data_IF_710575644143
#
_entry.id   IF_710575644143
#
_cell.length_a   1.000
_cell.length_b   1.000
_cell.length_c   1.000
_cell.angle_alpha   90.00
_cell.angle_beta   90.00
_cell.angle_gamma   90.00
#
_symmetry.space_group_name_H-M   'P 1'
#
loop_
_entity.id
_entity.type
_entity.pdbx_description
1 polymer ?
#
# COMPACT_ATOMS: atom_id res chain seq x y z
N UNK A 1 -15.11 -37.64 1.69
CA UNK A 1 -15.34 -36.69 2.41
C UNK A 1 -14.11 -37.20 3.70
N UNK A 2 -12.81 -36.66 3.25
CA UNK A 2 -11.78 -36.66 4.56
C UNK A 2 -11.74 -35.61 5.16
N UNK A 3 -12.31 -35.88 6.33
CA UNK A 3 -12.17 -35.09 7.77
C UNK A 3 -10.85 -34.94 7.75
N UNK A 4 -9.93 -33.46 7.47
CA UNK A 4 -9.01 -32.93 7.63
C UNK A 4 -9.59 -32.80 9.68
N UNK A 5 -8.77 -33.97 10.13
CA UNK A 5 -8.60 -34.07 11.53
C UNK A 5 -7.29 -33.06 11.61
N UNK A 6 -7.17 -31.71 12.59
CA UNK A 6 -6.48 -31.35 13.49
C UNK A 6 -4.84 -32.05 14.15
N UNK A 7 -4.97 -33.07 14.11
CA UNK A 7 -4.40 -34.45 14.56
C UNK A 7 -3.32 -35.18 13.47
N UNK A 8 -3.08 -34.44 12.29
CA UNK A 8 -2.15 -35.18 11.71
C UNK A 8 -0.69 -34.45 11.85
N UNK A 9 -0.15 -35.00 12.31
CA UNK A 9 1.44 -34.74 12.98
C UNK A 9 2.41 -34.25 12.04
N UNK A 10 1.63 -34.59 10.35
CA UNK A 10 2.51 -34.39 9.52
C UNK A 10 2.18 -32.86 8.99
N UNK A 11 2.69 -32.03 9.57
CA UNK A 11 2.29 -30.33 9.22
C UNK A 11 2.48 -30.42 7.82
N UNK A 12 3.30 -30.61 6.75
CA UNK A 12 3.42 -30.59 5.12
C UNK A 12 2.50 -31.19 4.47
N UNK A 13 2.26 -32.43 5.15
CA UNK A 13 0.99 -33.24 4.54
C UNK A 13 -0.58 -32.23 4.55
N UNK A 14 -0.48 -31.90 6.27
CA UNK A 14 -1.92 -30.81 5.81
C UNK A 14 -1.92 -29.83 5.57
N UNK A 15 -0.50 -29.00 5.20
CA UNK A 15 -0.87 -27.98 4.13
C UNK A 15 -0.94 -28.24 3.02
N UNK A 16 -0.52 -29.52 2.02
CA UNK A 16 -0.89 -29.67 1.09
C UNK A 16 -2.67 -29.55 1.35
N UNK A 17 -3.06 -30.64 1.95
CA UNK A 17 -4.12 -30.38 2.36
C UNK A 17 -5.35 -29.78 2.02
N UNK A 18 -4.60 -28.93 2.71
CA UNK A 18 -5.65 -27.34 3.02
C UNK A 18 -5.97 -26.96 1.63
N UNK A 19 -4.73 -26.61 1.00
CA UNK A 19 -4.97 -25.86 -0.26
C UNK A 19 -5.38 -26.82 -1.59
N UNK A 20 -5.34 -28.27 -1.44
CA UNK A 20 -5.62 -28.76 -2.20
C UNK A 20 -7.29 -29.01 -1.93
N UNK A 21 -8.03 -28.51 -0.96
CA UNK A 21 -9.07 -28.08 -1.08
C UNK A 21 -9.69 -26.98 -1.49
N UNK A 22 -8.92 -26.06 -1.08
CA UNK A 22 -9.13 -24.66 -1.51
C UNK A 22 -9.52 -24.73 -3.09
N UNK A 23 -8.37 -25.15 -4.04
CA UNK A 23 -8.19 -25.63 -5.39
C UNK A 23 -9.45 -26.39 -5.87
N UNK A 24 -9.64 -27.44 -5.14
CA UNK A 24 -10.35 -28.54 -5.94
C UNK A 24 -12.14 -27.47 -5.65
N UNK A 25 -12.51 -27.03 -4.67
CA UNK A 25 -13.73 -26.20 -4.31
C UNK A 25 -13.69 -24.98 -5.07
N UNK A 26 -12.64 -24.04 -5.91
CA UNK A 26 -12.48 -23.09 -6.91
C UNK A 26 -12.96 -23.53 -8.16
N UNK A 27 -11.97 -24.94 -8.74
CA UNK A 27 -12.18 -25.17 -10.06
C UNK A 27 -13.33 -25.99 -9.79
N UNK A 28 -13.86 -26.43 -8.94
CA UNK A 28 -15.71 -27.36 -9.07
C UNK A 28 -16.93 -26.03 -9.68
N UNK A 29 -15.86 -24.78 -8.81
CA UNK A 29 -17.55 -23.86 -8.89
C UNK A 29 -17.12 -23.66 -10.52
N UNK A 30 -15.60 -23.10 -10.87
CA UNK A 30 -15.62 -22.21 -11.88
C UNK A 30 -15.89 -23.20 -13.41
N UNK A 31 -15.64 -24.86 -13.30
CA UNK A 31 -16.81 -25.83 -14.37
C UNK A 31 -17.53 -26.28 -14.09
N UNK A 32 -19.02 -26.10 -13.55
CA UNK A 32 -20.15 -25.79 -13.03
C UNK A 32 -20.70 -24.86 -12.71
N UNK A 33 -20.52 -24.01 -13.21
CA UNK A 33 -21.28 -22.31 -13.48
C UNK A 33 -22.49 -22.20 -12.90
N UNK A 34 -22.21 -21.46 -11.91
CA UNK A 34 -23.14 -21.39 -10.72
C UNK A 34 -24.22 -22.37 -10.53
N UNK A 35 -23.98 -23.93 -10.56
CA UNK A 35 -25.39 -25.08 -10.55
C UNK A 35 -24.87 -25.77 -9.17
N UNK A 36 -23.56 -24.87 -8.49
CA UNK A 36 -23.07 -26.48 -7.09
C UNK A 36 -24.30 -25.53 -6.46
N UNK A 37 -24.99 -26.87 -5.24
CA UNK A 37 -25.75 -26.47 -4.14
C UNK A 37 -24.92 -26.16 -2.89
N UNK A 38 -24.85 -24.58 -2.61
CA UNK A 38 -24.00 -24.09 -1.73
C UNK A 38 -23.38 -24.62 -0.68
N UNK A 39 -24.45 -25.93 0.16
CA UNK A 39 -23.88 -26.91 1.03
C UNK A 39 -22.87 -27.50 1.08
N UNK A 40 -22.57 -28.04 -0.30
CA UNK A 40 -21.75 -29.33 -0.50
C UNK A 40 -20.38 -28.23 -0.51
N UNK A 41 -19.78 -26.91 -0.56
CA UNK A 41 -18.73 -26.25 -0.34
C UNK A 41 -18.84 -25.75 0.88
N UNK A 42 -19.97 -25.66 1.67
CA UNK A 42 -20.04 -25.04 3.79
C UNK A 42 -19.09 -25.67 3.87
N UNK A 43 -19.02 -26.77 4.46
CA UNK A 43 -18.43 -27.83 5.32
C UNK A 43 -17.16 -28.15 4.73
N UNK A 44 -16.29 -28.17 3.42
CA UNK A 44 -14.84 -27.85 3.51
C UNK A 44 -14.82 -26.29 3.46
N UNK A 45 -15.44 -25.64 3.49
CA UNK A 45 -14.73 -23.73 3.80
C UNK A 45 -14.87 -23.42 5.34
N UNK A 46 -15.75 -24.00 6.15
CA UNK A 46 -15.95 -24.07 7.85
C UNK A 46 -14.61 -25.05 8.50
N UNK A 47 -14.22 -26.33 7.54
CA UNK A 47 -13.07 -26.74 7.78
C UNK A 47 -11.56 -25.61 7.62
N UNK A 48 -11.65 -24.81 6.60
CA UNK A 48 -10.38 -24.44 6.28
C UNK A 48 -10.47 -23.17 7.35
N UNK A 49 -11.32 -22.61 7.51
CA UNK A 49 -11.34 -21.26 8.42
C UNK A 49 -11.48 -21.46 10.12
N UNK A 50 -11.32 -22.54 10.37
CA UNK A 50 -10.80 -23.10 11.37
C UNK A 50 -9.38 -23.05 11.82
N UNK A 51 -8.49 -23.63 10.61
CA UNK A 51 -7.14 -23.67 10.31
C UNK A 51 -6.29 -22.36 10.90
N UNK A 52 -7.28 -20.95 10.46
CA UNK A 52 -6.44 -19.83 10.50
C UNK A 52 -6.06 -19.04 11.83
N UNK A 53 -7.03 -19.97 13.06
CA UNK A 53 -6.27 -19.91 14.35
C UNK A 53 -5.40 -21.10 14.64
N UNK A 54 -4.56 -21.50 14.20
CA UNK A 54 -3.74 -23.01 14.49
C UNK A 54 -2.24 -22.30 14.99
N UNK A 55 -1.67 -23.07 15.77
CA UNK A 55 -0.06 -22.23 16.06
C UNK A 55 0.78 -22.37 15.55
N UNK A 56 0.80 -23.26 14.05
CA UNK A 56 2.14 -22.90 12.91
C UNK A 56 1.47 -22.34 12.00
N UNK A 57 2.37 -21.40 11.67
CA UNK A 57 2.42 -19.91 10.87
C UNK A 57 2.35 -20.71 9.49
N UNK A 58 2.70 -22.10 8.70
CA UNK A 58 2.57 -22.64 7.68
C UNK A 58 0.91 -23.19 7.33
N UNK A 59 0.54 -23.34 8.19
CA UNK A 59 -0.94 -23.90 8.03
C UNK A 59 -1.79 -22.73 8.30
N UNK A 60 -1.92 -21.42 8.82
CA UNK A 60 -2.49 -20.48 8.68
C UNK A 60 -2.03 -19.72 7.39
N UNK A 61 -0.97 -19.54 6.84
CA UNK A 61 -0.73 -19.19 5.47
C UNK A 61 -1.32 -20.21 4.29
N UNK A 62 -1.37 -21.55 4.46
CA UNK A 62 -2.19 -22.12 3.49
C UNK A 62 -3.46 -21.82 3.68
N UNK A 63 -4.03 -21.90 4.69
CA UNK A 63 -5.57 -21.53 5.11
C UNK A 63 -5.82 -20.32 4.42
N UNK A 64 -5.63 -18.84 4.54
CA UNK A 64 -5.73 -17.56 4.11
C UNK A 64 -5.88 -17.90 2.46
N UNK A 65 -4.36 -18.79 1.94
CA UNK A 65 -4.44 -18.89 0.33
C UNK A 65 -5.52 -19.84 -0.03
N UNK A 66 -6.06 -20.96 0.93
CA UNK A 66 -7.38 -21.64 0.62
C UNK A 66 -8.68 -20.23 0.19
N UNK A 67 -8.84 -20.20 1.37
CA UNK A 67 -9.97 -18.72 1.75
C UNK A 67 -9.77 -17.90 0.45
N UNK A 68 -8.62 -17.51 -0.10
CA UNK A 68 -8.61 -16.33 -0.64
C UNK A 68 -9.03 -17.36 -2.12
N UNK A 69 -8.83 -18.38 -2.57
CA UNK A 69 -9.31 -18.98 -3.72
C UNK A 69 -10.18 -19.32 -4.07
N UNK A 70 -11.28 -19.46 -2.97
CA UNK A 70 -12.67 -19.82 -2.97
C UNK A 70 -13.48 -18.55 -2.90
N UNK A 71 -12.74 -17.58 -2.14
CA UNK A 71 -13.38 -16.41 -2.22
C UNK A 71 -13.61 -15.45 -3.42
N UNK A 72 -12.81 -15.63 -4.43
CA UNK A 72 -12.71 -15.30 -5.42
C UNK A 72 -13.21 -15.68 -6.52
N UNK A 73 -14.50 -16.80 -6.51
CA UNK A 73 -15.61 -17.26 -7.37
C UNK A 73 -16.84 -17.26 -6.75
N UNK A 74 -16.69 -17.63 -5.49
CA UNK A 74 -18.09 -17.45 -5.34
C UNK A 74 -18.15 -16.71 -3.42
N UNK A 75 -19.19 -16.25 -3.11
CA UNK A 75 -19.28 -15.61 -1.89
C UNK A 75 -19.22 -16.71 -1.00
N UNK A 76 -18.54 -16.49 0.27
CA UNK A 76 -18.59 -17.39 1.39
C UNK A 76 -20.01 -18.21 1.53
N UNK A 77 -20.12 -19.40 1.71
CA UNK A 77 -21.81 -20.30 1.93
C UNK A 77 -22.03 -19.84 3.73
N UNK A 78 -21.45 -18.50 4.32
CA UNK A 78 -21.15 -18.68 5.69
C UNK A 78 -22.67 -17.59 6.15
N UNK A 79 -23.45 -18.11 7.06
CA UNK A 79 -24.03 -16.84 7.91
C UNK A 79 -23.08 -15.38 7.86
N UNK A 80 -24.07 -14.39 7.69
CA UNK A 80 -23.80 -12.95 7.60
C UNK A 80 -23.07 -12.56 9.12
N UNK A 81 -24.29 -12.27 9.77
CA UNK A 81 -23.55 -11.99 11.11
C UNK A 81 -22.45 -12.86 12.07
N UNK A 82 -21.54 -12.07 12.87
CA UNK A 82 -20.62 -12.10 14.15
C UNK A 82 -21.55 -13.65 14.40
N UNK A 83 -20.76 -14.64 14.73
CA UNK A 83 -21.20 -15.65 15.66
C UNK A 83 -20.16 -15.87 16.73
N UNK A 84 -19.07 -15.30 16.81
CA UNK A 84 -18.07 -15.27 17.54
C UNK A 84 -17.26 -16.46 18.02
N UNK A 85 -17.62 -17.50 17.40
CA UNK A 85 -16.25 -18.62 16.90
C UNK A 85 -16.16 -19.30 15.51
N UNK A 86 -14.76 -19.73 15.35
CA UNK A 86 -14.50 -20.26 14.05
C UNK A 86 -15.06 -21.84 13.55
N UNK A 87 -15.69 -22.24 14.42
CA UNK A 87 -16.41 -23.30 14.86
C UNK A 87 -17.66 -23.44 13.42
N UNK A 88 -18.71 -22.21 14.62
CA UNK A 88 -19.40 -21.53 13.67
C UNK A 88 -18.88 -20.52 12.62
N UNK A 89 -18.33 -20.01 11.75
CA UNK A 89 -17.85 -18.92 11.45
C UNK A 89 -18.92 -18.35 10.79
N UNK A 90 -19.04 -16.81 11.34
CA UNK A 90 -19.80 -15.86 10.55
C UNK A 90 -18.97 -15.28 9.08
N UNK A 91 -19.14 -14.85 8.16
CA UNK A 91 -18.47 -13.97 7.47
C UNK A 91 -17.47 -13.03 8.15
N UNK A 92 -18.31 -11.96 8.97
CA UNK A 92 -17.47 -11.32 9.77
C UNK A 92 -16.28 -11.70 10.74
N UNK A 93 -16.60 -13.16 10.94
CA UNK A 93 -15.60 -13.63 11.86
C UNK A 93 -14.13 -13.88 11.28
N UNK A 94 -14.60 -14.36 10.00
CA UNK A 94 -13.44 -14.79 8.76
C UNK A 94 -12.33 -13.15 8.55
N UNK A 95 -13.72 -12.37 8.41
CA UNK A 95 -12.57 -11.24 8.19
C UNK A 95 -12.07 -10.31 9.33
N UNK A 96 -12.22 -10.22 10.88
CA UNK A 96 -11.81 -10.02 11.66
C UNK A 96 -10.69 -10.85 11.59
N UNK A 97 -10.35 -11.99 12.30
CA UNK A 97 -9.41 -13.25 11.89
C UNK A 97 -8.19 -12.89 10.85
N UNK A 98 -8.62 -12.74 10.00
CA UNK A 98 -8.00 -11.90 9.00
C UNK A 98 -6.84 -10.48 8.86
N UNK A 99 -7.81 -10.12 9.80
CA UNK A 99 -7.26 -8.57 9.86
C UNK A 99 -6.14 -8.84 11.16
N UNK A 100 -6.67 -9.37 12.06
CA UNK A 100 -5.66 -9.67 13.16
C UNK A 100 -4.41 -10.23 12.79
N UNK A 101 -4.79 -10.78 11.61
CA UNK A 101 -3.72 -11.91 11.34
C UNK A 101 -2.47 -10.66 10.68
N UNK A 102 -2.84 -9.79 10.12
CA UNK A 102 -2.37 -8.62 9.68
C UNK A 102 -1.31 -8.46 10.43
N UNK A 103 -2.28 -7.59 11.83
CA UNK A 103 -1.69 -6.47 12.45
C UNK A 103 -0.62 -7.64 13.68
N UNK A 104 -0.85 -8.95 14.10
CA UNK A 104 -0.05 -10.24 14.59
C UNK A 104 1.43 -9.77 14.42
N UNK A 105 2.15 -10.06 15.62
CA UNK A 105 3.64 -9.49 15.72
C UNK A 105 4.06 -11.28 15.58
N UNK A 106 3.17 -11.94 15.57
CA UNK A 106 3.99 -13.90 15.83
C UNK A 106 3.93 -13.91 14.28
N UNK A 107 3.33 -13.43 13.45
CA UNK A 107 3.45 -13.85 12.08
C UNK A 107 4.35 -13.53 11.06
N UNK A 108 4.70 -14.41 10.37
CA UNK A 108 5.88 -13.42 9.04
C UNK A 108 5.32 -12.90 7.55
N UNK A 109 5.65 -12.04 7.61
CA UNK A 109 5.61 -11.35 6.65
C UNK A 109 4.58 -12.03 5.27
N UNK A 110 5.25 -13.19 4.48
CA UNK A 110 3.95 -13.65 3.71
C UNK A 110 3.47 -14.25 4.13
N UNK A 111 2.84 -14.41 5.34
CA UNK A 111 1.88 -15.24 5.92
C UNK A 111 0.56 -13.68 6.33
N UNK A 112 1.15 -12.52 6.35
CA UNK A 112 0.34 -11.33 6.41
C UNK A 112 -0.11 -10.96 4.82
N UNK A 113 0.54 -11.37 4.02
CA UNK A 113 0.63 -10.71 2.43
C UNK A 113 -0.81 -11.69 2.20
N UNK A 114 -0.43 -12.94 2.19
CA UNK A 114 -1.47 -13.96 1.96
C UNK A 114 -2.79 -13.57 2.50
N UNK A 115 -2.40 -12.96 4.03
CA UNK A 115 -3.87 -12.59 4.60
C UNK A 115 -4.16 -11.27 3.74
N UNK A 116 -3.77 -10.86 3.47
CA UNK A 116 -4.47 -9.50 3.03
C UNK A 116 -4.94 -9.77 1.27
N UNK A 117 -4.28 -10.74 1.03
CA UNK A 117 -4.44 -11.31 -0.74
C UNK A 117 -5.83 -12.04 -0.40
N UNK A 118 -6.27 -12.58 0.74
CA UNK A 118 -7.35 -13.48 1.22
C UNK A 118 -8.66 -12.12 1.12
N UNK A 119 -8.52 -11.21 2.51
CA UNK A 119 -9.81 -10.11 2.49
C UNK A 119 -9.62 -9.56 0.60
N UNK A 120 -8.64 -9.17 0.26
CA UNK A 120 -9.03 -8.62 -0.73
C UNK A 120 -9.72 -9.29 -1.93
N UNK A 121 -9.99 -10.82 -2.47
CA UNK A 121 -10.16 -11.37 -2.78
C UNK A 121 -11.64 -11.89 -2.21
N UNK A 122 -11.94 -11.43 -1.07
CA UNK A 122 -13.53 -11.74 -0.32
C UNK A 122 -14.72 -10.34 -0.97
N UNK A 123 -13.57 -8.71 -0.91
CA UNK A 123 -14.37 -8.02 -1.51
C UNK A 123 -14.70 -8.00 -3.39
N UNK A 124 -14.38 -9.39 -3.72
CA UNK A 124 -15.17 -9.03 -5.23
C UNK A 124 -16.46 -9.72 -5.26
N UNK A 125 -17.07 -10.54 -4.63
CA UNK A 125 -18.27 -10.62 -4.48
C UNK A 125 -19.82 -9.54 -4.43
N UNK A 126 -20.07 -9.21 -5.38
CA UNK A 126 -20.86 -8.10 -5.34
C UNK A 126 -21.62 -7.51 -3.96
N UNK A 127 -22.53 -8.68 -3.22
CA UNK A 127 -23.00 -8.34 -2.08
C UNK A 127 -22.62 -8.58 -0.75
N UNK A 128 -21.06 -8.36 -0.63
CA UNK A 128 -20.12 -8.36 0.40
C UNK A 128 -20.48 -7.19 1.25
N UNK A 129 -21.08 -6.65 2.21
CA UNK A 129 -21.34 -5.74 2.80
C UNK A 129 -20.13 -5.34 3.51
N UNK A 130 -18.87 -5.82 4.18
CA UNK A 130 -18.16 -5.23 5.14
C UNK A 130 -16.68 -4.61 4.78
N UNK A 131 -16.72 -4.40 3.21
CA UNK A 131 -15.92 -3.29 2.50
C UNK A 131 -15.36 -1.93 3.54
N UNK A 132 -16.27 -1.09 3.92
CA UNK A 132 -16.07 -0.03 4.50
C UNK A 132 -15.16 -0.21 6.00
N UNK A 133 -15.91 -1.48 6.40
CA UNK A 133 -14.95 -1.94 7.92
C UNK A 133 -13.59 -2.28 7.78
N UNK A 134 -13.58 -3.35 6.83
CA UNK A 134 -11.96 -3.47 6.30
C UNK A 134 -11.10 -2.32 5.68
N UNK A 135 -11.89 -0.97 5.25
CA UNK A 135 -11.12 0.10 4.76
C UNK A 135 -10.77 0.97 5.51
N UNK A 136 -11.96 0.94 7.14
CA UNK A 136 -11.92 1.89 8.37
C UNK A 136 -10.61 0.70 8.95
N UNK A 137 -10.21 -0.59 8.97
CA UNK A 137 -9.45 -1.16 9.77
C UNK A 137 -7.91 -0.56 8.95
N UNK A 138 -7.87 -0.72 7.69
CA UNK A 138 -6.25 -0.31 7.24
C UNK A 138 -6.18 1.33 7.59
N UNK A 139 -7.34 1.91 7.50
CA UNK A 139 -6.69 3.51 7.90
C UNK A 139 -6.92 4.28 8.84
N UNK A 140 -7.22 3.33 10.10
CA UNK A 140 -7.10 3.31 11.06
C UNK A 140 -5.49 3.11 11.62
N UNK A 141 -4.57 1.33 11.09
CA UNK A 141 -3.93 1.19 11.08
C UNK A 141 -2.45 1.41 10.54
N UNK A 142 -2.40 2.15 9.84
CA UNK A 142 -1.80 3.15 9.09
C UNK A 142 0.03 3.14 9.83
N UNK A 143 -0.07 3.32 10.77
CA UNK A 143 0.72 3.59 11.76
C UNK A 143 1.86 2.15 12.03
N UNK A 144 1.04 0.94 12.24
CA UNK A 144 1.51 0.18 12.35
C UNK A 144 2.03 -1.36 11.65
N UNK A 145 1.55 -1.15 10.25
CA UNK A 145 2.27 -1.69 9.32
C UNK A 145 3.64 -0.89 8.43
N UNK A 146 4.80 -1.91 8.97
CA UNK A 146 6.23 -1.24 8.77
C UNK A 146 6.44 -1.25 7.06
N UNK A 147 6.69 -3.19 7.13
CA UNK A 147 7.25 -3.85 6.09
C UNK A 147 6.48 -2.98 4.57
N UNK A 148 7.47 -2.64 3.54
CA UNK A 148 6.58 -2.19 2.53
C UNK A 148 5.88 -3.41 1.44
N UNK A 149 6.37 -4.39 1.74
CA UNK A 149 5.55 -5.73 0.81
C UNK A 149 4.17 -5.90 1.30
N UNK A 150 4.11 -5.84 3.19
CA UNK A 150 2.66 -5.58 3.61
C UNK A 150 2.06 -4.74 2.51
N UNK A 151 2.55 -3.35 3.09
CA UNK A 151 1.80 -2.03 2.05
C UNK A 151 1.45 -2.17 0.89
N UNK A 152 2.18 -3.10 -0.13
CA UNK A 152 1.80 -2.91 -1.52
C UNK A 152 0.81 -3.77 -1.58
N UNK A 153 0.63 -5.03 -0.42
CA UNK A 153 -0.34 -5.77 -0.50
C UNK A 153 -1.99 -5.58 0.01
N UNK A 154 -1.79 -4.62 0.82
CA UNK A 154 -2.65 -3.81 1.58
C UNK A 154 -3.32 -2.79 0.34
N UNK A 155 -2.39 -2.09 -0.41
CA UNK A 155 -2.81 -1.27 -1.44
C UNK A 155 -3.79 -2.43 -2.89
N UNK A 156 -3.09 -3.41 -3.09
CA UNK A 156 -4.18 -4.80 -4.11
C UNK A 156 -4.98 -4.92 -3.49
N UNK A 157 -5.81 -4.71 -1.75
CA UNK A 157 -6.57 -5.60 -1.18
C UNK A 157 -7.67 -4.06 -1.26
N UNK A 158 -6.95 -2.84 -1.10
CA UNK A 158 -7.92 -1.94 -1.09
C UNK A 158 -8.46 -1.59 -2.38
N UNK A 159 -7.66 -1.96 -3.91
CA UNK A 159 -7.95 -1.53 -5.06
C UNK A 159 -8.91 -2.91 -5.26
N UNK A 160 -8.94 -3.93 -4.87
CA UNK A 160 -10.09 -4.79 -4.69
C UNK A 160 -11.03 -4.35 -4.20
N UNK A 161 -11.19 -3.87 -2.77
CA UNK A 161 -12.42 -2.93 -2.05
C UNK A 161 -13.17 -2.01 -2.70
N UNK A 162 -12.33 -1.43 -3.68
CA UNK A 162 -13.06 0.09 -4.73
C UNK A 162 -13.46 -0.75 -5.84
N UNK A 163 -12.80 -1.73 -6.64
CA UNK A 163 -13.34 -2.36 -8.20
C UNK A 163 -14.16 -3.44 -7.51
N UNK A 164 -14.45 -4.19 -6.56
CA UNK A 164 -15.25 -5.50 -6.22
C UNK A 164 -15.09 -6.21 -7.31
N UNK A 165 -16.42 -6.46 -8.11
CA UNK A 165 -16.48 -7.52 -9.13
C UNK A 165 -16.12 -7.21 -9.85
N UNK A 166 -15.64 -5.76 -10.63
CA UNK A 166 -14.79 -5.52 -12.17
C UNK A 166 -13.45 -5.67 -11.98
N UNK A 167 -13.11 -5.61 -10.75
CA UNK A 167 -11.40 -6.42 -10.35
C UNK A 167 -11.07 -7.64 -11.86
N UNK A 168 -10.05 -7.32 -12.41
CA UNK A 168 -9.25 -8.25 -13.35
C UNK A 168 -9.11 -9.04 -12.19
N UNK A 169 -8.85 -9.24 -10.93
CA UNK A 169 -8.55 -10.95 -10.15
C UNK A 169 -9.71 -11.75 -10.02
N UNK A 170 -10.93 -11.42 -10.70
CA UNK A 170 -12.36 -12.16 -10.77
C UNK A 170 -12.24 -13.02 -12.15
N UNK A 171 -11.13 -12.85 -12.98
CA UNK A 171 -10.96 -13.56 -14.40
C UNK A 171 -10.42 -15.02 -13.84
N UNK A 172 -10.49 -15.59 -14.84
CA UNK A 172 -10.15 -17.33 -14.39
C UNK A 172 -8.92 -16.93 -15.08
N UNK A 173 -7.72 -17.51 -14.39
CA UNK A 173 -6.46 -17.52 -14.46
C UNK A 173 -6.06 -18.34 -15.74
N UNK A 174 -7.10 -19.23 -15.77
CA UNK A 174 -6.50 -19.84 -16.92
C UNK A 174 -7.26 -20.11 -18.28
N UNK A 175 -8.41 -19.67 -17.96
CA UNK A 175 -9.38 -19.36 -19.26
C UNK A 175 -9.23 -18.26 -19.85
N UNK A 176 -8.67 -16.96 -19.27
CA UNK A 176 -8.57 -15.45 -19.18
C UNK A 176 -10.45 -14.83 -19.39
N UNK A 177 -11.17 -16.13 -19.36
CA UNK A 177 -12.34 -15.37 -19.97
C UNK A 177 -13.15 -14.50 -18.76
N UNK A 178 -13.53 -13.07 -18.77
CA UNK A 178 -14.64 -12.32 -17.96
C UNK A 178 -15.72 -13.25 -17.82
N UNK A 179 -15.30 -13.50 -16.60
CA UNK A 179 -16.74 -14.71 -16.09
C UNK A 179 -17.95 -12.83 -16.48
N UNK A 180 -18.93 -13.14 -17.48
CA UNK A 180 -19.80 -12.08 -17.60
C UNK A 180 -20.84 -11.79 -17.10
N UNK A 181 -20.89 -11.86 -15.30
CA UNK A 181 -21.99 -11.40 -14.64
C UNK A 181 -22.13 -9.82 -14.59
N UNK A 182 -23.22 -9.84 -15.27
CA UNK A 182 -23.89 -7.72 -14.98
C UNK A 182 -23.76 -7.35 -13.47
N UNK A 183 -22.89 -7.21 -13.23
CA UNK A 183 -22.49 -6.33 -11.84
C UNK A 183 -23.03 -5.10 -11.61
N UNK A 184 -23.98 -5.00 -10.54
CA UNK A 184 -24.75 -4.17 -10.33
C UNK A 184 -24.33 -3.06 -9.28
N UNK A 185 -22.97 -3.18 -9.12
CA UNK A 185 -21.55 -2.58 -8.29
C UNK A 185 -21.41 -1.45 -8.96
N UNK A 186 -21.38 -0.16 -8.24
CA UNK A 186 -20.64 0.80 -8.32
C UNK A 186 -19.48 1.12 -7.43
N UNK A 187 -18.67 1.51 -8.14
CA UNK A 187 -16.85 1.54 -7.54
C UNK A 187 -16.72 2.75 -7.47
N UNK A 188 -17.63 3.98 -8.04
CA UNK A 188 -17.22 5.22 -8.05
C UNK A 188 -17.67 6.03 -6.55
N UNK A 189 -18.45 5.57 -6.22
CA UNK A 189 -18.51 5.96 -4.59
C UNK A 189 -17.46 6.03 -3.75
N UNK A 190 -17.24 4.39 -4.03
CA UNK A 190 -16.50 3.91 -2.79
C UNK A 190 -14.56 4.21 -3.15
N UNK A 191 -14.87 4.75 -4.44
CA UNK A 191 -13.14 5.56 -4.98
C UNK A 191 -13.15 6.98 -4.72
N UNK A 192 -14.36 7.63 -4.51
CA UNK A 192 -14.40 8.75 -4.17
C UNK A 192 -14.27 8.85 -2.38
N UNK A 193 -14.88 8.03 -1.45
CA UNK A 193 -14.76 8.14 -0.84
C UNK A 193 -12.87 7.32 0.20
N UNK A 194 -12.55 6.81 -0.30
CA UNK A 194 -10.98 6.14 -0.33
C UNK A 194 -10.57 7.31 -0.48
N UNK A 195 -10.32 8.02 -2.08
CA UNK A 195 -9.43 8.87 -2.36
C UNK A 195 -9.53 9.84 -1.24
N UNK A 196 -10.97 10.47 -0.73
CA UNK A 196 -10.59 11.96 0.36
C UNK A 196 -10.19 11.20 1.42
N UNK A 197 -10.63 10.36 2.14
CA UNK A 197 -9.79 10.07 3.05
C UNK A 197 -7.93 9.73 3.02
N UNK A 198 -7.57 9.57 1.91
CA UNK A 198 -6.55 8.90 2.11
C UNK A 198 -5.42 10.32 1.72
N UNK A 199 -6.24 11.18 0.90
CA UNK A 199 -5.78 12.68 0.43
C UNK A 199 -5.80 13.80 1.78
N UNK A 200 -7.19 13.86 2.56
CA UNK A 200 -7.34 14.84 3.59
C UNK A 200 -6.76 13.95 5.01
N UNK A 201 -6.60 12.96 5.37
CA UNK A 201 -6.12 12.15 6.62
C UNK A 201 -4.67 11.99 6.71
N UNK A 202 -5.13 10.93 6.10
CA UNK A 202 -3.63 9.80 5.93
C UNK A 202 -2.34 11.28 5.22
N UNK A 203 -2.56 11.20 4.07
CA UNK A 203 -1.38 12.05 3.70
C UNK A 203 -0.86 13.39 4.83
N UNK A 204 -1.78 14.37 4.98
CA UNK A 204 -1.12 14.92 5.50
C UNK A 204 -0.69 14.71 6.95
N UNK A 205 -0.53 13.52 8.03
CA UNK A 205 -0.04 12.87 8.98
C UNK A 205 0.89 12.87 8.95
N UNK A 206 2.03 13.59 9.80
CA UNK A 206 3.23 14.14 9.99
C UNK A 206 4.03 12.27 10.38
N UNK A 207 3.80 11.34 9.94
CA UNK A 207 4.53 10.49 10.62
C UNK A 207 4.85 9.03 9.27
N UNK A 208 6.48 9.14 8.88
CA UNK A 208 6.89 8.33 8.45
C UNK A 208 6.21 6.89 8.02
N UNK A 209 6.20 5.91 8.55
CA UNK A 209 5.32 5.25 8.06
C UNK A 209 3.96 5.15 7.17
N UNK A 210 3.74 6.29 8.20
CA UNK A 210 1.69 6.46 7.38
C UNK A 210 2.20 7.02 6.19
N UNK A 211 2.88 8.02 5.58
CA UNK A 211 3.28 8.44 4.59
C UNK A 211 3.70 7.52 3.41
N UNK A 212 4.63 6.93 3.83
CA UNK A 212 5.09 5.73 2.77
C UNK A 212 3.52 5.06 2.77
N UNK A 213 2.92 4.62 3.71
CA UNK A 213 1.29 3.50 3.41
C UNK A 213 0.55 4.30 2.05
N UNK A 214 0.62 5.81 2.80
CA UNK A 214 -0.60 6.79 1.88
C UNK A 214 0.27 6.55 0.32
N UNK A 215 1.19 6.93 0.41
CA UNK A 215 2.31 6.52 -1.15
C UNK A 215 2.26 5.04 -1.91
N UNK A 216 2.30 4.35 -0.83
CA UNK A 216 1.96 3.15 -1.88
C UNK A 216 0.13 2.83 -2.33
N UNK A 217 -0.82 3.13 -1.63
CA UNK A 217 -1.84 2.96 -1.59
C UNK A 217 -2.78 3.69 -2.71
N UNK A 218 -1.93 5.17 -2.12
CA UNK A 218 -2.36 6.11 -3.67
C UNK A 218 -2.12 5.46 -5.15
N UNK A 219 -0.48 5.17 -5.36
CA UNK A 219 0.23 4.34 -6.29
C UNK A 219 -1.30 3.19 -6.84
N UNK A 220 -1.22 2.38 -6.50
CA UNK A 220 -2.06 0.90 -6.54
C UNK A 220 -3.51 1.73 -6.63
N UNK A 221 -4.53 2.15 -6.15
CA UNK A 221 -5.67 2.73 -6.70
C UNK A 221 -5.51 3.67 -7.76
N UNK A 222 -4.20 4.63 -8.08
CA UNK A 222 -4.14 5.44 -9.69
C UNK A 222 -4.16 4.34 -10.61
N UNK A 223 -2.92 3.03 -10.63
CA UNK A 223 -2.65 2.26 -11.56
C UNK A 223 -3.98 1.31 -11.61
N UNK A 224 -4.68 1.16 -11.11
CA UNK A 224 -5.89 0.08 -11.01
C UNK A 224 -7.13 0.30 -11.44
N UNK A 225 -6.87 1.61 -10.89
CA UNK A 225 -8.67 2.61 -10.73
C UNK A 225 -8.49 3.66 -11.78
N UNK A 226 -7.57 4.09 -12.77
CA UNK A 226 -7.70 5.21 -14.07
C UNK A 226 -8.81 5.38 -14.89
N UNK A 227 -9.61 4.12 -14.93
CA UNK A 227 -10.57 4.80 -15.79
C UNK A 227 -11.85 5.68 -15.09
N UNK A 228 -12.12 5.28 -13.55
CA UNK A 228 -12.87 5.97 -13.20
C UNK A 228 -13.16 7.37 -13.25
N UNK A 229 -13.98 7.99 -12.48
CA UNK A 229 -14.49 9.48 -12.51
C UNK A 229 -14.09 10.24 -11.72
N UNK A 230 -14.01 9.55 -10.50
CA UNK A 230 -13.74 9.75 -9.33
C UNK A 230 -12.08 10.12 -9.30
N UNK A 231 -11.33 9.21 -9.87
CA UNK A 231 -9.96 9.66 -10.05
C UNK A 231 -9.60 10.91 -10.76
N UNK A 232 -9.93 10.71 -11.99
CA UNK A 232 -9.83 11.67 -12.77
C UNK A 232 -9.85 13.28 -12.70
N UNK A 233 -11.27 12.85 -11.21
CA UNK A 233 -11.50 14.33 -10.41
C UNK A 233 -10.31 14.96 -9.77
N UNK A 234 -9.51 13.90 -9.22
CA UNK A 234 -8.45 14.50 -8.16
C UNK A 234 -7.36 13.81 -8.59
N UNK A 235 -6.84 13.80 -10.20
CA UNK A 235 -5.93 14.09 -10.34
C UNK A 235 -4.85 15.37 -10.21
N UNK A 236 -5.39 16.04 -10.42
CA UNK A 236 -4.63 17.29 -9.45
C UNK A 236 -4.10 17.26 -8.14
N UNK A 237 -5.03 16.60 -6.98
CA UNK A 237 -4.86 16.28 -5.69
C UNK A 237 -3.83 15.38 -5.45
N UNK A 238 -3.83 13.94 -6.23
CA UNK A 238 -2.74 13.33 -6.63
C UNK A 238 -1.67 13.54 -7.02
N UNK A 239 -1.50 14.53 -7.86
CA UNK A 239 -0.30 15.04 -8.58
C UNK A 239 0.32 16.05 -7.07
N UNK A 240 -0.47 16.78 -6.45
CA UNK A 240 0.11 17.56 -5.46
C UNK A 240 0.52 16.81 -4.01
N UNK A 241 -0.13 15.50 -3.84
CA UNK A 241 0.19 14.51 -3.07
C UNK A 241 1.31 13.87 -3.43
N UNK A 242 1.89 13.36 -4.38
CA UNK A 242 2.64 12.91 -4.98
C UNK A 242 4.02 13.86 -5.14
N UNK A 243 4.17 15.21 -5.43
CA UNK A 243 4.75 16.24 -4.86
C UNK A 243 5.54 16.35 -4.19
N UNK A 244 4.16 16.22 -2.95
CA UNK A 244 4.83 16.07 -1.35
C UNK A 244 5.75 15.19 -1.22
N UNK A 245 4.96 13.90 -1.31
CA UNK A 245 5.88 12.40 -1.14
C UNK A 245 7.15 12.52 -1.40
N UNK A 246 7.51 13.24 -2.79
CA UNK A 246 9.25 13.00 -3.58
C UNK A 246 9.63 14.09 -2.53
N UNK A 247 9.28 14.89 -1.33
CA UNK A 247 10.00 15.57 -0.52
C UNK A 247 10.36 14.42 0.73
N UNK A 248 10.23 13.55 0.63
CA UNK A 248 10.67 12.33 2.23
C UNK A 248 11.60 11.69 1.88
N UNK A 249 12.84 11.84 3.02
CA UNK A 249 14.06 11.04 3.45
C UNK A 249 14.02 9.57 3.06
N UNK A 250 12.78 8.67 2.20
CA UNK A 250 12.63 7.55 2.42
C UNK A 250 12.71 7.38 0.61
N UNK A 251 13.88 6.61 0.32
CA UNK A 251 13.88 6.21 -1.26
C UNK A 251 13.18 5.23 -1.89
N UNK A 252 12.11 4.65 -1.29
CA UNK A 252 11.26 3.94 -1.60
C UNK A 252 10.17 3.95 -1.95
N UNK A 253 10.42 5.46 -1.36
CA UNK A 253 8.66 6.49 -1.29
C UNK A 253 9.18 7.41 -2.25
N UNK A 254 10.27 7.70 -2.41
CA UNK A 254 10.64 8.81 -3.23
C UNK A 254 10.33 8.63 -5.25
N UNK A 255 10.87 6.94 -4.88
CA UNK A 255 10.90 6.31 -6.29
C UNK A 255 9.32 5.52 -6.36
N UNK A 256 8.04 5.19 -5.85
CA UNK A 256 7.18 5.06 -5.99
C UNK A 256 6.28 6.77 -5.92
N UNK A 257 6.38 7.44 -5.54
CA UNK A 257 5.94 8.83 -5.77
C UNK A 257 6.32 9.44 -7.23
N UNK A 258 7.23 9.05 -8.07
CA UNK A 258 7.51 8.91 -9.30
C UNK A 258 6.96 8.46 -10.13
N UNK A 259 6.58 7.56 -9.61
CA UNK A 259 6.07 6.10 -10.51
C UNK A 259 4.04 6.52 -10.67
N UNK A 260 4.33 7.53 -9.71
CA UNK A 260 2.69 7.77 -9.37
C UNK A 260 2.60 9.12 -9.98
N UNK A 261 3.53 10.08 -10.08
CA UNK A 261 3.38 11.13 -10.74
C UNK A 261 3.57 10.72 -12.27
N UNK A 262 4.37 9.88 -13.05
CA UNK A 262 4.30 9.33 -14.58
C UNK A 262 3.04 9.16 -14.76
N UNK A 263 2.31 7.95 -14.10
CA UNK A 263 0.87 7.98 -14.30
C UNK A 263 -0.10 8.98 -14.60
N UNK A 264 0.28 9.76 -13.54
CA UNK A 264 -1.07 11.15 -13.42
C UNK A 264 -0.08 11.57 -14.70
N UNK A 265 1.04 12.26 -15.01
CA UNK A 265 1.34 12.53 -16.38
C UNK A 265 0.59 12.02 -17.84
N UNK A 266 0.74 10.39 -17.87
CA UNK A 266 -0.29 9.72 -18.33
C UNK A 266 -1.68 9.85 -18.77
N UNK A 267 -2.26 9.82 -17.42
CA UNK A 267 -4.03 9.89 -17.18
C UNK A 267 -4.14 11.80 -17.76
N UNK A 268 -3.38 12.61 -17.26
CA UNK A 268 -3.53 14.01 -17.47
C UNK A 268 -3.83 14.25 -18.95
N UNK A 269 -4.63 15.58 -18.76
CA UNK A 269 -4.73 16.19 -19.97
C UNK A 269 -3.54 17.11 -20.52
N UNK A 270 -3.48 17.73 -21.92
CA UNK A 270 -2.31 18.89 -22.06
C UNK A 270 -1.60 19.93 -21.38
N UNK A 271 -3.07 20.33 -20.68
CA UNK A 271 -2.79 21.48 -19.74
C UNK A 271 -2.08 21.24 -18.53
N UNK A 272 -2.93 19.93 -17.31
CA UNK A 272 -1.85 19.45 -16.75
C UNK A 272 -0.89 18.96 -16.41
N UNK A 273 -0.32 18.17 -17.64
CA UNK A 273 1.26 17.82 -17.90
C UNK A 273 2.10 18.65 -18.17
N UNK A 274 1.38 19.75 -19.00
CA UNK A 274 2.54 21.04 -18.85
C UNK A 274 2.92 21.75 -17.41
N UNK A 275 1.39 21.45 -16.51
CA UNK A 275 1.72 22.42 -15.40
C UNK A 275 2.81 21.23 -14.66
N UNK A 276 2.26 20.30 -14.57
CA UNK A 276 3.19 19.00 -13.91
C UNK A 276 4.55 19.21 -14.33
N UNK A 277 5.20 19.41 -15.20
CA UNK A 277 6.31 19.08 -15.85
C UNK A 277 7.12 20.68 -15.48
N UNK A 278 6.37 21.70 -15.33
CA UNK A 278 6.86 23.06 -15.00
C UNK A 278 7.27 23.36 -13.19
N UNK A 279 6.66 22.66 -12.35
CA UNK A 279 6.30 22.21 -11.27
C UNK A 279 7.57 21.35 -10.97
N UNK A 280 7.84 20.08 -11.42
CA UNK A 280 8.87 19.48 -11.52
C UNK A 280 10.20 20.28 -12.01
N UNK A 281 10.17 21.29 -12.58
CA UNK A 281 11.61 22.21 -13.66
C UNK A 281 11.49 22.95 -12.47
N UNK A 282 10.65 23.36 -11.47
CA UNK A 282 10.98 24.38 -9.87
C UNK A 282 11.24 23.68 -8.98
N UNK A 283 10.57 22.61 -8.84
CA UNK A 283 11.35 21.76 -7.77
C UNK A 283 12.66 21.41 -7.76
N UNK A 284 13.42 20.70 -8.95
CA UNK A 284 14.66 20.48 -9.10
C UNK A 284 15.39 21.58 -9.35
N UNK A 285 15.44 22.51 -9.25
CA UNK A 285 15.40 24.56 -9.85
C UNK A 285 15.60 24.75 -8.41
N UNK A 286 14.75 24.86 -7.80
CA UNK A 286 14.45 25.58 -6.81
C UNK A 286 14.76 24.77 -5.42
N UNK A 287 14.37 24.04 -5.27
CA UNK A 287 14.31 23.02 -4.04
C UNK A 287 12.84 23.69 -3.43
N UNK A 288 11.80 24.17 -3.89
CA UNK A 288 10.96 24.90 -2.64
C UNK A 288 9.98 23.70 -2.43
N UNK A 289 9.81 23.77 -0.76
CA UNK A 289 9.28 23.32 0.03
C UNK A 289 8.11 23.77 0.13
N UNK A 290 6.95 23.63 0.80
CA UNK A 290 5.79 23.44 1.90
C UNK A 290 6.21 23.21 3.25
N UNK A 291 6.55 23.48 4.19
CA UNK A 291 7.37 23.56 5.35
C UNK A 291 6.86 22.22 6.10
N UNK A 292 7.52 21.30 6.62
CA UNK A 292 6.64 20.11 7.45
C UNK A 292 6.60 20.40 8.58
N UNK A 293 5.52 20.09 9.28
CA UNK A 293 5.43 19.85 10.40
C UNK A 293 6.07 19.19 11.19
N UNK A 294 6.82 18.95 12.08
CA UNK A 294 7.86 18.15 12.46
C UNK A 294 7.02 16.81 13.92
N UNK A 295 7.61 16.04 13.84
CA UNK A 295 6.66 15.04 15.36
C UNK A 295 7.65 14.33 15.74
N UNK A 296 7.56 13.91 16.86
CA UNK A 296 8.25 12.98 17.64
C UNK A 296 9.05 11.91 17.17
N UNK A 297 9.36 11.49 15.88
CA UNK A 297 9.72 10.27 15.23
C UNK A 297 9.55 10.74 13.48
N UNK A 298 9.94 11.69 13.63
CA UNK A 298 10.32 12.32 12.15
C UNK A 298 11.69 12.15 12.12
N UNK A 299 12.34 11.30 11.14
CA UNK A 299 13.81 10.80 10.82
C UNK A 299 14.13 12.34 10.26
N UNK A 300 15.24 12.97 10.59
CA UNK A 300 15.16 14.32 10.52
C UNK A 300 16.95 13.85 9.79
N UNK A 301 17.48 13.36 9.92
CA UNK A 301 18.86 12.65 9.81
C UNK A 301 19.21 11.49 9.97
N UNK A 302 19.60 10.99 8.58
CA UNK A 302 20.44 9.10 8.80
C UNK A 302 20.73 8.94 9.86
N UNK A 303 20.85 7.51 10.14
CA UNK A 303 21.47 6.99 11.06
C UNK A 303 22.80 6.71 10.82
N UNK A 304 23.75 7.48 11.98
CA UNK A 304 24.74 7.68 11.92
C UNK A 304 25.45 9.05 11.56
N UNK A 305 24.77 9.94 11.25
CA UNK A 305 25.33 11.28 10.40
C UNK A 305 25.32 12.28 11.57
N UNK A 306 24.82 12.36 12.69
CA UNK A 306 25.06 13.24 13.75
C UNK A 306 25.66 11.96 15.33
N UNK A 307 26.40 10.63 14.84
CA UNK A 307 26.94 10.31 15.88
C UNK A 307 25.96 9.86 16.67
N UNK A 308 26.51 8.96 18.03
CA UNK A 308 25.39 8.14 19.05
C UNK A 308 25.37 9.35 19.85
N UNK A 309 23.89 9.23 20.50
CA UNK A 309 23.65 9.82 22.05
C UNK A 309 24.57 9.36 23.16
N UNK A 310 24.57 9.99 24.05
CA UNK A 310 25.68 9.30 25.36
C UNK A 310 24.74 8.28 25.76
N UNK A 311 23.46 7.90 25.28
CA UNK A 311 22.99 6.56 26.08
C UNK A 311 23.23 5.88 24.97
N UNK A 312 23.98 5.83 23.74
CA UNK A 312 24.43 4.82 22.81
C UNK A 312 22.94 5.07 21.67
N UNK A 313 22.25 5.14 21.31
CA UNK A 313 21.13 5.60 20.18
C UNK A 313 21.65 6.50 19.00
N UNK A 314 20.84 6.15 18.43
CA UNK A 314 21.56 6.66 17.15
C UNK A 314 21.01 8.60 17.29
N UNK A 315 21.20 9.59 16.87
CA UNK A 315 21.02 10.77 16.84
C UNK A 315 20.35 11.09 15.26
N UNK A 316 19.20 10.50 15.47
CA UNK A 316 18.46 10.58 14.26
C UNK A 316 17.05 11.23 13.90
N UNK A 317 16.15 10.86 15.12
CA UNK A 317 14.80 11.31 15.32
C UNK A 317 14.74 12.79 16.18
N UNK A 318 13.83 13.92 16.25
CA UNK A 318 13.20 14.81 16.37
C UNK A 318 13.46 14.97 18.15
N UNK A 319 12.58 13.69 18.50
CA UNK A 319 12.80 13.19 19.69
C UNK A 319 13.89 13.47 20.46
N UNK A 320 15.13 12.19 20.08
CA UNK A 320 16.34 12.23 20.19
C UNK A 320 17.25 13.79 20.25
N UNK A 321 16.99 14.26 19.22
CA UNK A 321 17.72 15.37 18.96
C UNK A 321 16.93 16.55 20.43
N UNK A 322 16.06 16.49 20.81
CA UNK A 322 15.14 17.29 21.68
C UNK A 322 16.09 17.03 22.72
N UNK A 323 15.84 15.43 23.17
CA UNK A 323 16.27 14.70 24.51
C UNK A 323 17.78 15.16 24.34
N UNK A 324 18.76 15.44 23.25
CA UNK A 324 20.15 15.86 23.96
C UNK A 324 20.75 17.09 24.07
N UNK A 325 19.73 18.00 23.13
CA UNK A 325 19.59 19.81 23.75
C UNK A 325 18.82 19.93 25.10
N UNK A 326 18.03 19.10 25.59
CA UNK A 326 17.88 19.48 27.18
C UNK A 326 19.18 18.74 27.94
N UNK A 327 19.61 17.25 27.87
CA UNK A 327 20.65 16.64 28.39
C UNK A 327 21.55 17.72 28.63
N UNK A 328 22.52 18.50 27.27
CA UNK A 328 23.20 19.54 27.23
C UNK A 328 23.00 20.88 27.52
N UNK A 329 21.65 20.94 28.01
CA UNK A 329 21.17 22.56 28.73
C UNK A 329 21.20 23.43 27.41
N UNK A 330 21.51 23.31 26.18
CA UNK A 330 21.97 24.24 25.54
C UNK A 330 20.56 23.95 24.28
N UNK A 331 19.43 24.87 24.59
CA UNK A 331 18.31 24.99 23.84
C UNK A 331 18.52 25.34 22.38
N UNK A 332 19.67 26.49 21.94
CA UNK A 332 19.89 26.52 21.17
C UNK A 332 20.27 25.48 20.10
N UNK A 333 20.68 24.19 20.36
CA UNK A 333 21.01 23.40 19.50
C UNK A 333 19.77 22.78 18.62
N UNK A 334 18.63 23.24 19.31
CA UNK A 334 17.26 22.74 18.62
C UNK A 334 17.09 23.41 17.47
N UNK A 335 17.42 25.01 16.73
CA UNK A 335 17.34 25.65 15.97
C UNK A 335 18.78 25.55 14.80
N UNK A 336 19.73 24.65 15.40
CA UNK A 336 21.16 24.50 14.53
C UNK A 336 20.64 23.02 14.30
N UNK A 337 19.61 22.38 14.47
CA UNK A 337 19.35 21.03 14.05
C UNK A 337 18.42 21.34 13.01
N UNK A 338 17.20 22.10 13.40
CA UNK A 338 16.11 22.27 12.63
C UNK A 338 16.77 23.19 11.18
N UNK A 339 17.97 24.00 11.20
CA UNK A 339 18.22 24.63 10.03
C UNK A 339 18.87 23.40 9.17
N UNK A 340 19.62 22.65 9.52
CA UNK A 340 20.15 21.50 9.15
C UNK A 340 19.21 20.31 8.35
N UNK A 341 18.20 20.32 9.20
CA UNK A 341 17.25 19.30 8.43
C UNK A 341 16.35 20.15 7.37
N UNK A 342 16.48 21.50 7.39
CA UNK A 342 15.96 21.97 6.30
C UNK A 342 16.19 22.04 5.28
N UNK A 343 18.01 22.07 5.47
CA UNK A 343 18.99 22.28 4.20
C UNK A 343 18.82 20.54 3.52
N UNK A 344 18.78 19.65 4.73
CA UNK A 344 18.39 18.03 4.22
C UNK A 344 17.51 17.87 3.19
N UNK A 345 16.08 18.57 3.57
CA UNK A 345 14.92 18.75 3.19
C UNK A 345 15.12 19.17 1.49
N UNK A 346 15.42 20.34 1.42
CA UNK A 346 15.70 21.39 0.25
C UNK A 346 16.35 19.98 -0.46
N UNK A 347 17.32 19.02 -0.52
CA UNK A 347 18.40 18.02 -1.19
C UNK A 347 17.30 16.75 -1.55
N UNK A 348 16.42 16.54 -0.46
CA UNK A 348 15.80 15.36 -0.65
C UNK A 348 14.60 15.59 -1.69
N UNK A 349 13.83 16.73 -1.83
CA UNK A 349 13.27 18.06 -2.67
C UNK A 349 13.90 17.75 -4.44
N UNK A 350 14.75 17.97 -4.30
CA UNK A 350 15.73 18.28 -5.68
C UNK A 350 16.28 16.86 -5.61
N UNK A 351 16.36 16.23 -4.93
CA UNK A 351 16.99 14.43 -5.34
C UNK A 351 15.57 13.47 -5.78
N UNK A 352 14.04 14.13 -4.90
CA UNK A 352 13.16 13.24 -5.51
C UNK A 352 12.76 13.66 -7.19
N UNK A 353 12.60 15.28 -6.79
CA UNK A 353 12.55 15.73 -8.18
C UNK A 353 13.15 14.76 -9.43
N UNK A 354 14.53 15.03 -8.83
CA UNK A 354 15.36 14.32 -9.81
C UNK A 354 15.19 12.95 -10.94
N UNK A 355 13.99 12.63 -9.40
CA UNK A 355 14.16 10.99 -10.08
C UNK A 355 12.33 10.68 -10.64
N UNK A 356 11.78 11.88 -10.35
CA UNK A 356 10.31 12.66 -11.00
C UNK A 356 10.58 13.00 -12.61
N UNK A 357 11.78 13.28 -12.54
CA UNK A 357 12.21 14.18 -13.34
C UNK A 357 12.52 12.61 -14.80
N UNK A 358 13.90 11.97 -14.42
CA UNK A 358 14.12 10.84 -15.07
C UNK A 358 12.50 9.95 -15.38
N UNK A 359 11.80 10.01 -14.55
CA UNK A 359 10.66 8.95 -15.48
C UNK A 359 9.96 9.68 -16.56
N UNK A 360 9.72 11.25 -16.07
CA UNK A 360 8.84 11.59 -16.47
C UNK A 360 9.57 12.37 -18.43
N UNK A 361 10.52 12.55 -18.20
CA UNK A 361 11.10 12.77 -19.20
C UNK A 361 11.40 11.95 -20.42
N UNK A 362 11.24 10.91 -20.56
CA UNK A 362 11.32 9.40 -21.35
C UNK A 362 9.82 10.27 -22.64
N UNK A 363 8.74 10.71 -21.06
CA UNK A 363 7.39 10.60 -22.17
C UNK A 363 7.23 12.35 -22.69
N UNK A 364 7.81 13.38 -22.09
CA UNK A 364 7.74 14.39 -21.92
C UNK A 364 8.61 15.42 -22.97
N UNK A 365 9.57 14.91 -23.85
CA UNK A 365 10.96 15.48 -24.50
C UNK A 365 10.88 16.45 -25.16
N UNK A 366 9.55 16.39 -25.57
CA UNK A 366 9.28 17.57 -26.72
C UNK A 366 9.20 19.37 -25.55
N UNK A 367 8.16 19.06 -24.60
CA UNK A 367 7.58 20.09 -23.36
C UNK A 367 9.04 20.31 -22.57
N UNK A 368 9.94 19.42 -22.45
CA UNK A 368 11.44 19.65 -21.85
C UNK A 368 12.39 20.54 -22.60
N UNK A 369 11.92 20.44 -23.89
CA UNK A 369 12.89 20.95 -24.65
C UNK A 369 13.64 22.59 -24.07
N UNK A 370 11.89 23.57 -24.27
CA UNK A 370 12.07 24.79 -23.85
C UNK A 370 12.99 25.23 -22.40
N UNK A 371 13.02 24.04 -21.61
CA UNK A 371 13.54 24.32 -20.34
C UNK A 371 15.40 23.72 -20.28
N UNK A 372 15.73 22.57 -21.39
CA UNK A 372 16.86 22.06 -21.36
C UNK A 372 17.85 23.15 -21.17
N UNK A 373 18.09 24.34 -21.34
CA UNK A 373 19.21 25.09 -21.11
C UNK A 373 19.02 26.08 -19.48
N UNK A 374 18.35 25.68 -18.55
CA UNK A 374 18.55 25.56 -17.76
C UNK A 374 18.53 24.71 -16.53
N UNK A 375 17.86 23.74 -17.25
CA UNK A 375 18.16 22.18 -16.21
C UNK A 375 19.31 21.31 -16.38
N UNK A 376 20.23 21.59 -17.87
CA UNK A 376 21.48 20.99 -18.04
C UNK A 376 22.79 21.21 -17.34
N UNK A 377 22.58 22.73 -17.03
CA UNK A 377 24.33 23.12 -16.27
C UNK A 377 23.82 22.15 -14.68
N UNK A 378 22.80 22.19 -14.08
CA UNK A 378 22.40 21.88 -12.67
C UNK A 378 22.49 20.08 -12.61
N UNK A 379 21.96 19.73 -13.87
CA UNK A 379 21.69 18.04 -13.84
C UNK A 379 23.91 17.90 -13.61
N UNK A 380 24.18 18.47 -14.47
CA UNK A 380 25.91 18.32 -14.64
C UNK A 380 26.58 18.72 -13.63
N UNK A 381 26.33 20.09 -12.71
CA UNK A 381 26.85 20.12 -11.77
C UNK A 381 26.58 18.83 -10.14
N UNK A 382 25.13 18.49 -10.43
CA UNK A 382 24.83 17.50 -8.63
C UNK A 382 25.93 16.34 -9.74
N UNK A 383 25.80 16.08 -10.81
CA UNK A 383 26.82 14.40 -10.66
C UNK A 383 27.75 15.09 -9.99
N UNK A 384 28.22 15.58 -9.20
CA UNK A 384 29.70 15.73 -9.48
C UNK A 384 29.66 16.48 -7.62
N UNK A 385 28.28 16.65 -7.32
CA UNK A 385 28.09 16.48 -5.68
C UNK A 385 28.83 15.52 -4.77
N UNK A 386 29.13 16.22 -3.74
CA UNK A 386 30.18 15.44 -3.02
C UNK A 386 29.18 13.92 -1.89
N UNK A 387 28.04 14.02 -2.28
CA UNK A 387 26.90 13.29 -1.50
C UNK A 387 27.00 12.58 -2.80
N UNK A 388 27.79 10.89 -2.71
CA UNK A 388 27.58 9.91 -3.90
C UNK A 388 25.68 9.64 -3.47
N UNK A 389 25.05 9.83 -3.30
CA UNK A 389 23.64 9.26 -3.13
C UNK A 389 22.80 10.50 -4.78
N UNK A 390 23.39 11.74 -4.08
CA UNK A 390 23.15 12.94 -4.65
C UNK A 390 23.33 12.35 -6.28
N UNK A 391 25.15 12.38 -6.75
CA UNK A 391 25.43 11.64 -7.78
C UNK A 391 24.78 10.64 -8.58
N UNK A 392 24.33 9.43 -7.62
CA UNK A 392 23.63 7.90 -8.10
C UNK A 392 22.46 8.54 -8.90
N UNK A 393 21.88 10.16 -8.12
CA UNK A 393 20.22 10.37 -8.92
C UNK A 393 20.28 10.96 -9.85
N UNK A 394 21.21 11.14 -10.67
CA UNK A 394 21.19 11.95 -12.03
C UNK A 394 22.02 10.92 -13.01
#
# INVERSE_FOLDING_TARGET
ATHLSADTKDLESLHGHILAVGYTVERAVVCQDEAINSQVYEAPVRSIVTFLEHPHTMVVGAASTAVAEVARVVPLPLPDPKTGSLLDPGVLDVVTKLLDNITSTKLTSKVKERSCRAIGMLCLSDKFTYRQEIIDFFLSNVKEIKDVEIQLSVGEALVCCVLGPLSPLRQDLWTGIKSSSMSSFDPEPVCEALLQRLLSNVLPTPHPHARQSCCMWLLAVLKHCNSLKALKQHLMDLQRGFMDLLSENNDIVQDVASKGLALVYESGDVDSRSSLVNVLVDQLTVGRRSVSQVTKDTKLFEEGTLGKAPTGGNLSTYQELCSLASDLNQPDLIYKFMHLANHNAIWNSKKGAAFGFSTIAKAAGEQLTAHLPKILPRLYRYQFDPTPKIQQSM
#
